data_IF_294384659484
#
_entry.id   IF_294384659484
#
_cell.length_a   1.000
_cell.length_b   1.000
_cell.length_c   1.000
_cell.angle_alpha   90.00
_cell.angle_beta   90.00
_cell.angle_gamma   90.00
#
_symmetry.space_group_name_H-M   'P 1'
#
loop_
_entity.id
_entity.type
_entity.pdbx_description
1 polymer ?
#
# COMPACT_ATOMS: atom_id res chain seq x y z
N UNK A 1 1.56 -9.32 -36.08
CA UNK A 1 0.86 -8.93 -34.71
C UNK A 1 0.71 -9.40 -33.49
N UNK A 2 2.08 -9.19 -32.11
CA UNK A 2 1.51 -9.80 -30.94
C UNK A 2 0.73 -9.70 -30.26
N UNK A 3 0.00 -10.42 -30.23
CA UNK A 3 -1.34 -10.32 -29.64
C UNK A 3 -1.12 -10.58 -27.68
N UNK A 4 -1.22 -9.22 -27.17
CA UNK A 4 -1.29 -9.43 -25.81
C UNK A 4 -2.38 -9.72 -25.00
N UNK A 5 -2.26 -10.86 -24.79
CA UNK A 5 -2.99 -12.00 -23.86
C UNK A 5 -3.05 -11.25 -22.95
N UNK A 6 -4.42 -10.63 -22.17
CA UNK A 6 -4.37 -9.79 -21.08
C UNK A 6 -4.94 -10.71 -20.18
N UNK A 7 -3.81 -11.06 -19.22
CA UNK A 7 -3.51 -11.91 -18.31
C UNK A 7 -5.25 -11.56 -16.78
N UNK A 8 -5.53 -12.79 -16.38
CA UNK A 8 -6.80 -12.24 -15.55
C UNK A 8 -6.17 -11.20 -14.28
N UNK A 9 -6.95 -10.44 -14.49
CA UNK A 9 -7.03 -8.74 -14.06
C UNK A 9 -6.55 -8.94 -12.87
N UNK A 10 -5.36 -8.59 -12.33
CA UNK A 10 -4.88 -8.88 -10.92
C UNK A 10 -6.08 -8.55 -9.73
N UNK A 11 -5.74 -9.25 -8.73
CA UNK A 11 -6.83 -9.57 -7.92
C UNK A 11 -7.18 -7.82 -7.31
N UNK A 12 -8.03 -7.45 -7.21
CA UNK A 12 -7.65 -6.06 -6.83
C UNK A 12 -7.64 -5.64 -5.17
N UNK A 13 -7.73 -6.72 -4.43
CA UNK A 13 -6.46 -7.14 -3.19
C UNK A 13 -5.55 -6.86 -3.29
N UNK A 14 -4.59 -7.31 -4.50
CA UNK A 14 -3.03 -6.78 -4.47
C UNK A 14 -2.62 -5.53 -4.52
N UNK A 15 -3.54 -4.75 -5.10
CA UNK A 15 -3.41 -3.64 -5.56
C UNK A 15 -3.62 -2.65 -4.42
N UNK A 16 -4.89 -2.48 -3.15
CA UNK A 16 -4.53 -2.21 -2.05
C UNK A 16 -3.67 -2.87 -1.49
N UNK A 17 -2.96 -3.93 -1.20
CA UNK A 17 -1.86 -4.27 -0.31
C UNK A 17 -1.11 -3.80 -0.55
N UNK A 18 -0.60 -3.01 -1.85
CA UNK A 18 0.61 -2.49 -2.73
C UNK A 18 0.84 -0.99 -2.30
N UNK A 19 -0.70 -0.61 -2.13
CA UNK A 19 -0.57 0.46 -1.89
C UNK A 19 -0.58 1.25 -0.39
N UNK A 20 -0.87 0.20 0.71
CA UNK A 20 -0.55 0.63 1.88
C UNK A 20 0.93 -0.02 2.54
N UNK A 21 1.82 -1.14 1.59
CA UNK A 21 3.13 -1.26 1.81
C UNK A 21 3.88 -0.42 1.58
N UNK A 22 4.03 0.33 0.33
CA UNK A 22 4.57 1.80 0.07
C UNK A 22 3.75 2.91 0.49
N UNK A 23 2.53 2.67 1.35
CA UNK A 23 2.41 3.84 2.27
C UNK A 23 3.02 3.85 3.49
N UNK A 24 3.48 2.40 3.91
CA UNK A 24 3.92 2.31 5.21
C UNK A 24 5.21 2.49 5.18
N UNK A 25 6.07 2.46 3.99
CA UNK A 25 7.77 2.55 3.75
C UNK A 25 7.41 3.74 3.43
N UNK A 26 6.88 4.54 3.11
CA UNK A 26 7.11 5.86 2.69
C UNK A 26 7.14 6.42 4.02
N UNK A 27 6.18 6.60 5.12
CA UNK A 27 5.50 7.01 6.02
C UNK A 27 6.69 7.11 7.26
N UNK A 28 7.54 5.34 7.16
CA UNK A 28 8.16 5.32 8.10
C UNK A 28 9.67 6.10 7.71
N UNK A 29 10.11 6.45 6.50
CA UNK A 29 11.25 7.37 5.85
C UNK A 29 10.82 8.80 6.10
N UNK A 30 10.11 9.13 6.12
CA UNK A 30 10.20 10.50 5.70
C UNK A 30 8.61 11.10 6.91
N UNK A 31 7.92 10.73 7.16
CA UNK A 31 6.25 10.83 7.82
C UNK A 31 5.04 11.22 6.81
N UNK A 32 4.42 12.09 7.04
CA UNK A 32 3.20 12.09 6.45
C UNK A 32 2.43 13.75 5.44
N UNK A 33 3.56 14.44 6.14
CA UNK A 33 3.46 15.77 5.56
C UNK A 33 4.08 15.10 3.87
N UNK A 34 5.62 15.46 4.63
CA UNK A 34 6.66 14.99 3.33
C UNK A 34 5.93 13.70 2.44
N UNK A 35 4.56 13.04 2.56
CA UNK A 35 4.50 12.18 1.41
C UNK A 35 3.44 12.98 0.49
N UNK A 36 3.48 12.70 -0.86
CA UNK A 36 2.33 13.19 -1.68
C UNK A 36 1.44 11.94 -2.26
N UNK A 37 0.53 11.88 -2.53
CA UNK A 37 -0.41 10.76 -3.36
C UNK A 37 0.52 10.29 -4.94
N UNK A 38 0.97 11.18 -5.44
CA UNK A 38 1.78 10.54 -6.43
C UNK A 38 3.04 9.38 -6.01
N UNK A 39 3.60 9.66 -4.85
CA UNK A 39 4.68 8.71 -4.52
C UNK A 39 4.45 7.54 -3.70
N UNK A 40 2.90 7.04 -3.08
CA UNK A 40 2.48 5.96 -3.33
C UNK A 40 2.15 5.43 -4.25
N UNK A 41 2.29 5.99 -5.58
CA UNK A 41 1.57 5.62 -7.21
C UNK A 41 2.55 4.83 -7.61
N UNK A 42 3.67 5.62 -7.36
CA UNK A 42 5.04 5.58 -7.84
C UNK A 42 5.73 4.67 -7.00
N UNK A 43 6.05 4.19 -5.81
CA UNK A 43 6.20 2.92 -5.16
C UNK A 43 5.65 2.05 -5.35
N UNK A 44 4.10 1.64 -5.06
CA UNK A 44 3.67 0.73 -5.40
C UNK A 44 3.25 -0.05 -6.62
N UNK A 45 3.71 1.00 -7.47
CA UNK A 45 3.38 0.32 -9.26
C UNK A 45 1.88 0.45 -10.11
N UNK A 46 1.36 0.52 -8.56
CA UNK A 46 -0.69 0.96 -9.19
C UNK A 46 -0.62 2.01 -9.60
N UNK A 47 -1.30 1.76 -10.51
CA UNK A 47 -2.01 3.07 -11.83
C UNK A 47 -2.85 4.12 -10.95
N UNK A 48 -2.71 5.34 -11.42
CA UNK A 48 -3.17 6.92 -10.58
C UNK A 48 -4.73 6.37 -10.31
N UNK A 49 -5.16 5.47 -11.68
CA UNK A 49 -7.09 5.64 -11.20
C UNK A 49 -7.50 4.45 -10.51
N UNK A 50 -6.68 3.43 -10.06
CA UNK A 50 -7.13 2.49 -8.90
C UNK A 50 -6.51 3.28 -7.23
N UNK A 51 -6.12 3.81 -7.12
CA UNK A 51 -5.62 4.82 -5.90
C UNK A 51 -7.07 5.24 -5.39
N UNK A 52 -7.52 6.17 -6.03
CA UNK A 52 -8.96 6.66 -6.12
C UNK A 52 -10.25 5.84 -6.12
N UNK A 53 -10.16 4.71 -6.75
CA UNK A 53 -11.01 3.40 -6.70
C UNK A 53 -11.15 3.07 -5.32
N UNK A 54 -10.33 2.56 -4.42
CA UNK A 54 -9.79 1.94 -2.90
C UNK A 54 -10.39 3.17 -1.76
N UNK A 55 -9.58 5.12 -2.39
CA UNK A 55 -9.73 5.44 -1.08
C UNK A 55 -10.64 6.30 -1.84
N UNK A 56 -11.80 6.44 -2.56
CA UNK A 56 -12.63 7.57 -2.43
C UNK A 56 -12.70 8.89 -1.74
N UNK A 57 -13.08 8.16 -0.33
CA UNK A 57 -13.68 9.63 0.81
C UNK A 57 -12.69 11.07 1.25
N UNK A 58 -11.51 9.74 1.45
CA UNK A 58 -10.43 10.58 2.22
C UNK A 58 -8.99 10.34 1.68
N UNK A 59 -9.04 10.14 0.35
CA UNK A 59 -7.80 9.99 -0.44
C UNK A 59 -6.08 9.75 0.39
N UNK A 60 -5.32 10.66 0.04
CA UNK A 60 -4.31 10.47 1.35
C UNK A 60 -3.86 10.01 2.53
N UNK A 61 -5.10 10.98 2.89
CA UNK A 61 -5.49 10.57 4.42
C UNK A 61 -5.80 8.70 5.08
N UNK A 62 -6.48 8.62 4.01
CA UNK A 62 -7.23 7.13 4.33
C UNK A 62 -6.31 6.12 3.71
N UNK A 63 -5.36 6.49 3.05
CA UNK A 63 -4.45 5.30 2.43
C UNK A 63 -3.39 5.41 3.68
N UNK A 64 -3.28 6.58 4.44
CA UNK A 64 -2.27 6.65 5.61
C UNK A 64 -2.47 6.08 6.60
N UNK A 65 -3.86 6.39 6.77
CA UNK A 65 -4.78 5.76 8.41
C UNK A 65 -4.87 4.00 8.37
N UNK A 66 -4.94 3.79 7.13
CA UNK A 66 -5.13 2.44 7.13
C UNK A 66 -3.35 1.73 7.03
N UNK A 67 -2.41 2.55 6.44
CA UNK A 67 -1.25 2.22 6.91
C UNK A 67 -0.74 2.11 8.28
N UNK A 68 -0.85 3.07 8.54
CA UNK A 68 -0.86 3.57 10.39
C UNK A 68 -1.29 1.57 10.83
N UNK A 69 -2.73 2.11 10.63
CA UNK A 69 -3.12 0.71 11.58
C UNK A 69 -2.15 -0.47 11.06
N UNK A 70 -2.06 -0.95 9.80
CA UNK A 70 -1.29 -1.88 9.45
C UNK A 70 0.37 -2.13 10.38
N UNK A 71 0.86 -0.89 10.35
CA UNK A 71 1.89 -0.84 11.01
C UNK A 71 1.60 -0.96 12.68
N UNK A 72 0.67 -0.46 13.30
CA UNK A 72 0.17 -0.99 14.43
C UNK A 72 -0.24 -2.43 14.99
N UNK A 73 -0.33 -3.21 13.74
CA UNK A 73 -1.26 -4.59 13.95
C UNK A 73 0.17 -5.21 14.25
N UNK A 74 0.61 -4.73 13.08
CA UNK A 74 2.45 -5.77 12.67
C UNK A 74 3.57 -5.81 13.87
N UNK A 75 3.10 -4.48 14.77
CA UNK A 75 3.97 -3.91 15.76
C UNK A 75 3.22 -4.67 17.26
N UNK A 76 2.38 -4.55 17.52
CA UNK A 76 1.81 -5.43 18.43
C UNK A 76 1.78 -7.03 18.37
N UNK A 77 1.38 -7.72 17.16
CA UNK A 77 1.94 -8.73 16.85
C UNK A 77 3.07 -9.34 17.21
N UNK A 78 4.38 -8.82 16.38
CA UNK A 78 5.82 -8.50 17.08
C UNK A 78 5.77 -8.34 18.76
N UNK A 79 5.71 -7.43 19.44
CA UNK A 79 5.27 -7.21 20.87
C UNK A 79 4.90 -8.38 21.45
N UNK A 80 3.54 -8.92 21.27
CA UNK A 80 2.78 -10.53 21.76
C UNK A 80 3.78 -11.74 21.39
N UNK A 81 4.82 -11.74 20.49
CA UNK A 81 6.04 -12.72 20.67
C UNK A 81 5.12 -14.11 19.50
N UNK A 82 3.78 -13.32 18.69
CA UNK A 82 3.23 -14.14 17.94
C UNK A 82 4.36 -13.52 16.22
N UNK A 83 5.23 -15.21 15.57
CA UNK A 83 5.39 -14.72 13.97
C UNK A 83 4.34 -14.24 13.18
N UNK A 84 4.96 -12.67 13.00
CA UNK A 84 4.13 -12.11 12.04
C UNK A 84 5.16 -12.20 10.92
N UNK A 85 4.63 -12.97 9.92
CA UNK A 85 5.63 -13.03 8.49
C UNK A 85 5.57 -12.39 7.48
N UNK A 86 6.48 -10.66 8.18
CA UNK A 86 6.81 -9.99 7.58
C UNK A 86 7.44 -10.07 6.42
N UNK A 87 6.82 -10.04 5.17
CA UNK A 87 7.95 -10.47 3.62
C UNK A 87 7.84 -8.91 2.71
N UNK A 88 8.20 -8.24 3.70
CA UNK A 88 8.67 -6.92 2.72
C UNK A 88 10.13 -7.30 2.11
N UNK A 89 10.04 -7.75 0.77
CA UNK A 89 10.77 -7.64 -0.21
C UNK A 89 11.40 -6.55 -0.46
N UNK A 90 12.11 -5.91 -0.10
CA UNK A 90 12.70 -4.98 -0.68
C UNK A 90 13.14 -5.29 -2.73
#
# INVERSE_FOLDING_TARGET
MVERRRGPGRPAYDSKQKLVAAACSLLAERGFEATSPQMFQQRSGVGHGSMYHHFPSRGKEGLALDAISHMRTSTLAFLDGSPTTVKLRC
#
